data_IF_027847593867
#
_entry.id   IF_027847593867
#
_cell.length_a   1.000
_cell.length_b   1.000
_cell.length_c   1.000
_cell.angle_alpha   90.00
_cell.angle_beta   90.00
_cell.angle_gamma   90.00
#
_symmetry.space_group_name_H-M   'P 1'
#
loop_
_entity.id
_entity.type
_entity.pdbx_description
1 polymer ?
#
# COMPACT_ATOMS: atom_id res chain seq x y z
N UNK A 1 -10.64 18.56 35.22
CA UNK A 1 -9.55 18.01 34.09
C UNK A 1 -10.08 18.93 33.15
N UNK A 2 -9.51 20.17 32.83
CA UNK A 2 -9.21 20.65 31.76
C UNK A 2 -9.09 20.27 30.70
N UNK A 3 -9.84 20.09 29.21
CA UNK A 3 -9.29 19.29 27.91
C UNK A 3 -8.38 20.71 27.44
N UNK A 4 -6.84 20.86 27.59
CA UNK A 4 -6.82 21.20 27.00
C UNK A 4 -6.58 21.05 25.14
N UNK A 5 -7.81 21.74 24.52
CA UNK A 5 -7.92 21.86 23.27
C UNK A 5 -6.90 22.68 22.50
N UNK A 6 -5.49 21.53 22.36
CA UNK A 6 -4.43 21.97 22.11
C UNK A 6 -4.78 22.83 20.31
N UNK A 7 -4.71 24.11 20.20
CA UNK A 7 -5.06 24.52 19.37
C UNK A 7 -4.49 24.16 18.23
N UNK A 8 -3.46 23.00 17.87
CA UNK A 8 -3.05 22.55 16.85
C UNK A 8 -3.76 22.46 15.52
N UNK A 9 -3.91 23.19 14.40
CA UNK A 9 -4.83 22.68 12.88
C UNK A 9 -5.43 21.74 12.79
N UNK A 10 -5.77 21.52 12.07
CA UNK A 10 -6.41 19.86 11.42
C UNK A 10 -4.83 19.87 10.58
N UNK A 11 -3.96 20.62 10.01
CA UNK A 11 -3.27 20.47 9.22
C UNK A 11 -1.84 19.14 9.95
N UNK A 12 -1.83 19.42 11.76
CA UNK A 12 -1.02 18.80 12.56
C UNK A 12 -0.76 17.36 12.92
N UNK A 13 -2.81 16.15 12.22
CA UNK A 13 -2.71 15.62 12.53
C UNK A 13 -2.41 14.63 11.21
N UNK A 14 -1.55 13.30 11.72
CA UNK A 14 -1.23 12.24 10.52
C UNK A 14 -2.35 11.92 9.96
N UNK A 15 -3.26 11.36 10.61
CA UNK A 15 -4.58 10.80 9.97
C UNK A 15 -5.17 11.47 8.96
N UNK A 16 -5.01 12.98 9.16
CA UNK A 16 -5.80 13.90 7.50
C UNK A 16 -4.82 13.90 6.48
N UNK A 17 -3.40 13.93 6.82
CA UNK A 17 -2.63 13.78 5.37
C UNK A 17 -2.96 12.69 4.55
N UNK A 18 -2.64 11.56 5.78
CA UNK A 18 -2.81 10.04 5.04
C UNK A 18 -4.28 9.85 4.53
N UNK A 19 -5.69 10.11 4.96
CA UNK A 19 -6.59 10.32 4.31
C UNK A 19 -6.95 11.23 3.25
N UNK A 20 -6.29 11.91 2.86
CA UNK A 20 -6.14 13.22 1.76
C UNK A 20 -5.54 12.69 0.71
N UNK A 21 -3.98 12.22 1.25
CA UNK A 21 -3.92 11.32 0.37
C UNK A 21 -4.41 9.94 -0.41
N UNK A 22 -5.08 8.93 0.50
CA UNK A 22 -5.96 8.07 -0.35
C UNK A 22 -6.59 8.21 -1.04
N UNK A 23 -7.60 9.44 -0.76
CA UNK A 23 -8.41 10.60 -1.50
C UNK A 23 -7.86 10.91 -2.78
N UNK A 24 -7.22 11.75 -2.61
CA UNK A 24 -6.34 12.27 -4.03
C UNK A 24 -5.49 11.04 -4.64
N UNK A 25 -4.92 10.65 -4.15
CA UNK A 25 -4.47 9.17 -5.43
C UNK A 25 -5.41 8.08 -5.57
N UNK A 26 -5.96 7.59 -4.85
CA UNK A 26 -7.23 6.97 -4.81
C UNK A 26 -8.24 7.41 -6.38
N UNK A 27 -8.79 8.97 -5.96
CA UNK A 27 -9.17 9.77 -6.97
C UNK A 27 -8.83 9.55 -8.65
N UNK A 28 -7.42 9.63 -8.26
CA UNK A 28 -6.53 10.10 -9.77
C UNK A 28 -6.20 8.36 -10.11
N UNK A 29 -5.99 7.41 -9.06
CA UNK A 29 -5.92 6.33 -10.23
C UNK A 29 -7.74 5.31 -10.27
N UNK A 30 -8.39 6.30 -10.07
CA UNK A 30 -9.59 5.70 -10.53
C UNK A 30 -9.97 6.41 -11.99
N UNK A 31 -9.51 7.48 -11.94
CA UNK A 31 -9.57 8.22 -13.66
C UNK A 31 -8.18 7.91 -14.28
N UNK A 32 -7.50 7.16 -14.18
CA UNK A 32 -6.66 6.56 -14.80
C UNK A 32 -6.82 5.35 -15.37
N UNK A 33 -7.85 4.32 -13.87
CA UNK A 33 -8.42 2.95 -14.55
C UNK A 33 -9.73 3.04 -15.28
N UNK A 34 -10.32 4.52 -15.62
CA UNK A 34 -11.73 4.98 -16.65
C UNK A 34 -11.08 4.50 -18.22
N UNK A 35 -9.50 4.53 -18.12
CA UNK A 35 -8.94 4.63 -19.82
C UNK A 35 -8.47 3.00 -20.14
N UNK A 36 -8.56 2.34 -19.32
CA UNK A 36 -8.54 0.75 -19.47
C UNK A 36 -9.41 0.14 -20.07
N UNK A 37 -9.11 -0.90 -20.96
CA UNK A 37 -9.97 -1.86 -21.57
C UNK A 37 -10.93 -2.59 -20.56
N UNK A 38 -12.51 -3.27 -20.90
CA UNK A 38 -13.34 -3.78 -20.35
C UNK A 38 -12.71 -4.79 -19.31
N UNK A 39 -11.90 -5.15 -19.61
CA UNK A 39 -11.79 -6.60 -19.12
C UNK A 39 -10.53 -6.08 -18.03
N UNK A 40 -9.61 -5.53 -18.38
CA UNK A 40 -9.02 -5.09 -17.58
C UNK A 40 -9.25 -3.56 -16.55
N UNK A 41 -10.63 -3.02 -16.82
CA UNK A 41 -10.60 -1.93 -15.50
C UNK A 41 -11.33 -2.18 -14.53
N UNK A 42 -11.99 -3.79 -14.33
CA UNK A 42 -13.35 -3.48 -13.16
C UNK A 42 -12.59 -3.40 -11.75
N UNK A 43 -10.80 -4.36 -11.67
CA UNK A 43 -10.05 -4.72 -10.37
C UNK A 43 -9.60 -3.35 -10.31
N UNK A 44 -8.45 -2.52 -11.06
CA UNK A 44 -8.78 -0.95 -10.61
C UNK A 44 -9.05 -0.03 -10.26
N UNK A 45 -10.34 -0.25 -11.08
CA UNK A 45 -11.60 1.21 -10.55
C UNK A 45 -11.85 0.42 -9.15
N UNK A 46 -12.20 -0.65 -8.52
CA UNK A 46 -13.00 -1.11 -7.44
C UNK A 46 -12.22 -0.60 -6.59
N UNK A 47 -10.66 -0.89 -6.91
CA UNK A 47 -10.00 -0.90 -5.45
C UNK A 47 -9.64 0.43 -5.11
N UNK A 48 -9.41 1.25 -6.66
CA UNK A 48 -9.15 2.94 -6.50
C UNK A 48 -9.80 3.41 -6.19
N UNK A 49 -11.49 3.62 -6.24
CA UNK A 49 -13.03 3.72 -5.21
C UNK A 49 -12.86 3.47 -3.97
N UNK A 50 -12.59 2.42 -3.63
CA UNK A 50 -12.12 1.54 -2.05
C UNK A 50 -11.44 2.63 -1.15
N UNK A 51 -10.07 2.79 -2.02
CA UNK A 51 -8.91 3.48 -1.70
C UNK A 51 -9.46 4.89 -1.21
N UNK A 52 -9.83 5.55 -2.04
CA UNK A 52 -10.63 7.30 -2.43
C UNK A 52 -11.76 6.98 -0.88
N UNK A 53 -12.53 6.45 -1.55
CA UNK A 53 -13.74 6.16 -0.09
C UNK A 53 -13.08 5.92 1.05
N UNK A 54 -11.88 5.58 1.64
CA UNK A 54 -11.26 5.07 2.80
C UNK A 54 -10.76 6.70 3.18
N UNK A 55 -10.12 7.44 2.46
CA UNK A 55 -9.41 8.50 2.58
C UNK A 55 -10.27 9.17 3.15
N UNK A 56 -11.87 9.01 2.72
CA UNK A 56 -12.62 10.60 2.81
C UNK A 56 -13.03 9.95 4.85
N UNK A 57 -13.45 8.83 4.71
CA UNK A 57 -13.53 8.82 6.09
C UNK A 57 -12.87 8.65 7.01
N UNK A 58 -11.35 8.67 6.83
CA UNK A 58 -10.78 8.75 7.73
C UNK A 58 -10.24 10.57 7.70
N UNK A 59 -10.52 10.69 6.99
CA UNK A 59 -10.59 12.69 7.20
C UNK A 59 -11.90 12.99 7.96
N UNK A 60 -13.34 12.54 7.53
CA UNK A 60 -13.72 12.75 8.66
C UNK A 60 -14.02 12.42 9.95
N UNK A 61 -13.38 10.87 10.24
CA UNK A 61 -12.90 10.68 11.46
C UNK A 61 -11.91 11.65 12.21
N UNK A 62 -11.01 12.10 11.64
CA UNK A 62 -10.31 13.09 12.26
C UNK A 62 -10.91 14.50 12.09
N UNK A 63 -11.86 14.64 11.66
CA UNK A 63 -12.75 16.00 12.10
C UNK A 63 -13.44 16.02 13.09
N UNK A 64 -14.17 14.58 13.24
CA UNK A 64 -14.71 14.10 14.23
C UNK A 64 -14.49 14.16 15.72
N UNK A 65 -13.25 13.61 15.45
CA UNK A 65 -12.61 12.58 16.66
C UNK A 65 -11.11 13.81 17.12
N UNK A 66 -11.21 14.40 18.08
CA UNK A 66 -10.10 14.97 18.66
C UNK A 66 -9.09 14.09 18.81
N UNK A 67 -8.35 13.34 17.87
CA UNK A 67 -7.04 12.35 18.36
C UNK A 67 -6.19 13.18 18.03
N UNK A 68 -5.15 12.85 19.52
CA UNK A 68 -3.96 12.93 19.94
C UNK A 68 -3.28 13.37 18.72
N UNK A 69 -2.17 14.68 18.71
CA UNK A 69 -1.15 14.73 17.43
C UNK A 69 -0.29 13.93 17.45
N UNK A 70 -0.12 12.83 16.66
CA UNK A 70 1.10 11.82 16.12
C UNK A 70 2.00 12.46 15.60
N UNK A 71 3.54 12.16 16.34
CA UNK A 71 4.59 12.90 15.89
C UNK A 71 4.53 12.56 14.17
N UNK A 72 5.02 13.29 12.77
CA UNK A 72 5.14 12.87 11.58
C UNK A 72 6.54 12.01 11.70
N UNK A 73 7.86 12.73 12.17
CA UNK A 73 8.86 12.22 11.92
C UNK A 73 9.14 10.48 12.19
N UNK A 74 8.61 9.65 12.40
CA UNK A 74 8.61 8.38 12.36
C UNK A 74 7.81 7.64 11.47
N UNK A 75 6.36 8.62 10.89
CA UNK A 75 5.40 8.29 9.91
C UNK A 75 6.37 8.48 8.69
N UNK A 76 7.00 9.47 8.65
CA UNK A 76 7.55 10.15 7.13
C UNK A 76 8.90 9.07 6.89
N UNK A 77 9.36 8.94 8.25
CA UNK A 77 10.57 7.62 7.75
C UNK A 77 10.29 6.27 7.69
N UNK A 78 9.11 5.81 8.08
CA UNK A 78 8.07 4.97 7.47
C UNK A 78 7.92 4.84 5.90
N UNK A 79 7.59 6.04 5.78
CA UNK A 79 6.43 6.11 4.49
C UNK A 79 7.40 6.14 3.39
N UNK A 80 8.74 7.08 3.51
CA UNK A 80 9.88 7.16 2.96
C UNK A 80 10.36 6.01 2.33
N UNK A 81 10.94 4.87 3.29
CA UNK A 81 11.25 3.68 3.53
C UNK A 81 10.70 2.79 2.48
N UNK A 82 9.39 2.63 2.99
CA UNK A 82 8.15 1.71 2.37
C UNK A 82 8.53 2.24 0.40
N UNK A 83 8.27 3.73 0.46
CA UNK A 83 8.33 4.03 -0.99
C UNK A 83 9.75 3.58 -1.75
N UNK A 84 10.70 3.91 -1.07
CA UNK A 84 12.22 3.15 -1.28
C UNK A 84 11.74 1.77 -1.99
N UNK A 85 11.52 1.14 -1.00
CA UNK A 85 11.27 -0.62 -1.35
C UNK A 85 10.21 -0.64 -2.68
N UNK A 86 9.62 -0.33 -2.78
CA UNK A 86 7.93 -0.21 -3.88
C UNK A 86 8.96 0.12 -5.45
N UNK A 87 9.84 1.38 -4.94
CA UNK A 87 10.49 2.00 -6.24
C UNK A 87 11.52 0.43 -6.59
N UNK A 88 12.65 0.19 -5.94
CA UNK A 88 13.00 -1.04 -6.03
C UNK A 88 12.57 -2.20 -6.60
N UNK A 89 11.20 -2.61 -6.27
CA UNK A 89 10.28 -3.59 -6.42
C UNK A 89 9.81 -3.54 -8.34
N UNK A 90 9.20 -2.25 -8.34
CA UNK A 90 8.38 -1.94 -9.82
C UNK A 90 9.68 -2.21 -10.62
N UNK A 91 11.10 -1.47 -10.34
CA UNK A 91 12.28 -1.80 -10.81
C UNK A 91 12.42 -3.21 -11.48
N UNK A 92 12.54 -3.93 -10.19
CA UNK A 92 12.79 -5.43 -10.33
C UNK A 92 12.17 -6.10 -11.52
N UNK A 93 11.06 -5.76 -11.33
CA UNK A 93 9.56 -6.05 -12.10
C UNK A 93 9.86 -5.77 -13.82
N UNK A 94 10.13 -4.62 -13.89
CA UNK A 94 10.61 -3.87 -14.68
C UNK A 94 11.91 -4.35 -15.67
N UNK A 95 12.41 -4.98 -14.57
CA UNK A 95 14.16 -5.78 -15.58
C UNK A 95 13.77 -7.20 -15.59
N UNK A 96 12.47 -7.68 -15.20
CA UNK A 96 12.34 -9.16 -15.88
C UNK A 96 12.72 -9.88 -14.85
N UNK A 97 12.79 -9.87 -13.54
CA UNK A 97 13.56 -10.49 -12.25
C UNK A 97 12.26 -11.64 -11.75
N UNK A 98 10.50 -11.58 -12.88
CA UNK A 98 9.31 -11.88 -12.39
C UNK A 98 9.06 -11.47 -11.25
N UNK A 99 7.71 -12.12 -11.02
CA UNK A 99 6.68 -12.48 -9.39
C UNK A 99 7.32 -11.85 -8.51
N UNK A 100 7.47 -13.29 -8.39
CA UNK A 100 7.65 -14.22 -6.73
C UNK A 100 8.82 -13.67 -5.86
N UNK A 101 10.24 -13.57 -6.53
CA UNK A 101 11.05 -13.37 -5.76
C UNK A 101 10.92 -11.65 -5.20
N UNK A 102 10.93 -10.82 -6.43
CA UNK A 102 10.82 -9.34 -5.76
C UNK A 102 9.63 -8.95 -4.82
N UNK A 103 8.72 -9.85 -5.48
CA UNK A 103 7.27 -9.69 -4.39
C UNK A 103 7.83 -10.16 -2.83
N UNK A 104 8.42 -11.62 -3.06
CA UNK A 104 8.56 -11.65 -1.10
C UNK A 104 9.77 -10.96 -0.62
N UNK A 105 10.32 -10.45 -1.07
CA UNK A 105 11.75 -9.37 -0.45
C UNK A 105 11.11 -8.07 0.07
N UNK A 106 10.27 -7.69 -1.40
CA UNK A 106 8.55 -6.08 -0.40
C UNK A 106 8.23 -6.65 0.75
N UNK A 107 7.64 -8.03 0.55
CA UNK A 107 6.51 -8.39 1.29
C UNK A 107 7.62 -8.34 2.83
N UNK A 108 8.53 -9.16 2.94
CA UNK A 108 9.62 -8.99 3.71
C UNK A 108 9.78 -7.99 4.76
N UNK A 109 10.30 -6.67 3.82
CA UNK A 109 10.75 -5.56 4.22
C UNK A 109 9.99 -4.59 4.61
N UNK A 110 8.71 -4.66 4.32
CA UNK A 110 7.20 -3.74 4.56
C UNK A 110 6.71 -4.51 6.22
N UNK A 111 6.66 -5.83 6.61
CA UNK A 111 6.93 -6.24 7.88
C UNK A 111 7.89 -5.81 8.86
N UNK A 112 9.08 -6.16 8.01
CA UNK A 112 10.20 -4.96 8.83
C UNK A 112 10.16 -4.34 9.37
N UNK A 113 9.94 -3.34 8.01
CA UNK A 113 9.66 -1.69 9.08
C UNK A 113 8.80 -1.55 9.32
N UNK A 114 7.42 -2.07 9.33
CA UNK A 114 6.21 -1.79 10.49
C UNK A 114 6.43 -1.99 11.90
N UNK A 115 7.77 -3.21 11.76
CA UNK A 115 8.26 -3.70 13.54
C UNK A 115 8.10 -4.52 13.57
N UNK A 116 7.79 -5.77 12.36
CA UNK A 116 7.54 -7.42 12.94
C UNK A 116 9.07 -7.85 12.55
N UNK A 117 9.66 -7.88 14.53
CA UNK A 117 10.82 -8.15 14.43
C UNK A 117 11.29 -9.97 14.27
N UNK A 118 10.13 -10.66 14.75
CA UNK A 118 10.68 -12.24 14.27
C UNK A 118 10.56 -12.36 13.11
N UNK A 119 12.32 -12.80 12.93
CA UNK A 119 12.31 -12.91 11.41
C UNK A 119 11.84 -14.16 10.65
N UNK A 120 11.14 -15.35 11.21
CA UNK A 120 10.50 -16.43 10.83
C UNK A 120 9.13 -16.27 10.67
N UNK A 121 8.42 -15.30 11.72
CA UNK A 121 7.13 -14.54 11.68
C UNK A 121 6.96 -13.96 10.09
N UNK A 122 7.94 -12.92 10.01
CA UNK A 122 8.21 -12.26 8.77
C UNK A 122 7.88 -12.91 7.59
N UNK A 123 8.92 -13.78 7.62
CA UNK A 123 8.90 -15.09 6.40
C UNK A 123 7.76 -15.66 5.88
N UNK A 124 7.58 -16.35 7.11
CA UNK A 124 6.27 -17.03 6.94
C UNK A 124 4.81 -16.05 6.28
N UNK A 125 4.94 -14.89 6.72
CA UNK A 125 3.72 -13.82 6.29
C UNK A 125 4.19 -13.47 5.03
N UNK A 126 5.35 -13.04 4.50
CA UNK A 126 5.45 -12.80 2.95
C UNK A 126 5.11 -14.08 2.41
N UNK A 127 5.71 -15.25 2.30
CA UNK A 127 5.36 -16.50 1.50
C UNK A 127 3.79 -16.08 1.63
N UNK A 128 2.93 -16.33 2.61
CA UNK A 128 1.63 -16.59 2.69
C UNK A 128 1.07 -15.61 1.62
N UNK A 129 1.29 -14.19 2.20
CA UNK A 129 0.47 -12.96 1.79
C UNK A 129 1.12 -13.50 -0.12
N UNK A 130 2.41 -13.40 -0.56
CA UNK A 130 2.83 -13.97 -1.71
C UNK A 130 1.93 -14.95 -3.20
N UNK A 131 2.01 -16.21 -1.89
CA UNK A 131 1.58 -17.32 -2.96
C UNK A 131 -0.10 -17.05 -2.66
N UNK A 132 -1.30 -16.77 -2.05
CA UNK A 132 -2.41 -15.94 -2.15
C UNK A 132 -2.89 -15.16 -2.98
N UNK A 133 -1.57 -13.87 -3.40
CA UNK A 133 -1.69 -12.64 -4.31
C UNK A 133 -1.54 -13.21 -5.46
N UNK A 134 -0.44 -14.76 -5.94
CA UNK A 134 -0.46 -15.22 -7.18
C UNK A 134 -1.38 -16.15 -7.52
N UNK A 135 -1.95 -16.69 -6.31
CA UNK A 135 -3.24 -17.61 -6.47
C UNK A 135 -4.53 -17.18 -7.26
N UNK A 136 -4.55 -15.40 -6.22
CA UNK A 136 -5.73 -14.95 -6.89
C UNK A 136 -5.37 -14.49 -8.09
N UNK A 137 -4.35 -14.10 -8.49
CA UNK A 137 -3.93 -12.96 -9.68
C UNK A 137 -3.69 -14.31 -11.28
N UNK A 138 -3.16 -15.06 -10.81
CA UNK A 138 -3.15 -16.30 -11.81
C UNK A 138 -4.00 -16.91 -11.96
N UNK A 139 -4.73 -17.37 -10.97
CA UNK A 139 -5.78 -18.76 -10.88
C UNK A 139 -7.27 -17.85 -10.98
N UNK A 140 -7.44 -16.61 -9.99
CA UNK A 140 -8.74 -16.58 -9.75
C UNK A 140 -9.56 -15.17 -10.89
N UNK A 141 -8.02 -14.23 -11.30
CA UNK A 141 -8.48 -13.27 -12.36
C UNK A 141 -7.64 -13.43 -13.55
N UNK A 142 -7.19 -14.67 -13.90
CA UNK A 142 -6.09 -15.02 -15.16
C UNK A 142 -5.54 -14.01 -15.75
N UNK A 143 -4.64 -13.09 -14.89
CA UNK A 143 -3.89 -11.89 -14.84
C UNK A 143 -2.50 -12.30 -15.07
N UNK A 144 -1.94 -11.93 -16.46
CA UNK A 144 -0.53 -12.47 -16.82
C UNK A 144 0.52 -11.48 -16.18
N UNK A 145 1.16 -12.15 -15.19
CA UNK A 145 2.34 -11.61 -14.23
C UNK A 145 3.71 -11.82 -15.26
N UNK A 146 4.33 -10.82 -14.94
CA UNK A 146 6.05 -10.49 -15.30
C UNK A 146 6.83 -11.74 -15.34
N UNK A 147 7.07 -12.29 -16.45
CA UNK A 147 7.81 -13.53 -16.79
C UNK A 147 8.89 -13.21 -16.07
N UNK A 148 9.46 -14.29 -15.63
CA UNK A 148 11.28 -14.28 -15.47
C UNK A 148 12.14 -14.64 -16.27
N UNK A 149 13.28 -13.70 -16.29
CA UNK A 149 13.98 -14.21 -17.17
C UNK A 149 14.62 -15.54 -16.69
N UNK A 150 14.70 -15.97 -15.41
CA UNK A 150 15.20 -17.49 -15.15
C UNK A 150 13.75 -18.14 -14.28
N UNK A 151 12.82 -18.48 -15.54
CA UNK A 151 11.59 -19.43 -14.89
C UNK A 151 12.15 -20.48 -14.07
N UNK A 152 13.25 -20.68 -13.90
CA UNK A 152 13.24 -22.28 -13.06
C UNK A 152 14.36 -21.78 -11.85
N UNK A 153 14.11 -20.70 -11.28
CA UNK A 153 14.22 -20.22 -9.98
C UNK A 153 12.83 -20.02 -9.47
N UNK A 154 11.99 -20.11 -10.10
CA UNK A 154 10.57 -20.26 -9.23
C UNK A 154 10.39 -21.39 -8.02
#
# INVERSE_FOLDING_TARGET
>A
MSSQTDPRGLFTHSDFWIGLSLTVFGGAAAAMAWSFDAMSRSYPLALSLLLAAMGVLVILKTLLTQTPSVHFGLATRVAALCALVLVLWIAALGFGLGFIGPTLVMQFAFLWICGLRPAGKAVLFSVLITAAGYLIFVFLLSVRLPESIAPWLL
#
